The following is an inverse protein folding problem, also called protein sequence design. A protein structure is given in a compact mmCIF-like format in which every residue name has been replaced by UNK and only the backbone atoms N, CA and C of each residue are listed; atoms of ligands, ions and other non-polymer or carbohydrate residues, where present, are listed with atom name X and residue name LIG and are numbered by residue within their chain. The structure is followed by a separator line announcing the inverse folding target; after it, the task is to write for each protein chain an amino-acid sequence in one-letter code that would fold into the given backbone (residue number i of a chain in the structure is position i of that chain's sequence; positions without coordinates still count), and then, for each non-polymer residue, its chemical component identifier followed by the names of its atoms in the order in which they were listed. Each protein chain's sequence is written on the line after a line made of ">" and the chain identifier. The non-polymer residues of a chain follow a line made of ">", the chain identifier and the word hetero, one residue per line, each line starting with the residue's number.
data_IF_441883880811
#
_entry.id   IF_441883880811
#
_cell.length_a   1.000
_cell.length_b   1.000
_cell.length_c   1.000
_cell.angle_alpha   90.00
_cell.angle_beta   90.00
_cell.angle_gamma   90.00
#
_symmetry.space_group_name_H-M   'P 1'
#
loop_
_entity.id
_entity.type
_entity.pdbx_description
1 polymer ?
#
# COMPACT_ATOMS: atom_id res chain seq x y z
N UNK A 1 -17.08 -3.41 -26.42
CA UNK A 1 -16.17 -2.42 -25.48
C UNK A 1 -15.83 -3.44 -24.37
N UNK A 2 -14.53 -3.47 -24.57
CA UNK A 2 -14.26 -4.97 -23.17
C UNK A 2 -14.25 -4.48 -22.04
N UNK A 3 -15.62 -4.56 -21.14
CA UNK A 3 -15.85 -4.30 -19.48
C UNK A 3 -15.24 -5.43 -19.16
N UNK A 4 -14.93 -6.16 -19.74
CA UNK A 4 -13.68 -7.56 -19.23
C UNK A 4 -12.35 -7.19 -18.35
N UNK A 5 -12.09 -6.13 -19.49
CA UNK A 5 -10.59 -5.78 -19.24
C UNK A 5 -10.79 -5.30 -17.56
N UNK A 6 -11.30 -4.16 -17.61
CA UNK A 6 -11.74 -2.92 -16.44
C UNK A 6 -11.84 -4.46 -15.16
N UNK A 7 -13.02 -5.01 -15.66
CA UNK A 7 -13.05 -5.76 -14.15
C UNK A 7 -12.15 -6.67 -13.79
N UNK A 8 -10.96 -7.69 -14.91
CA UNK A 8 -10.17 -8.16 -14.63
C UNK A 8 -9.02 -7.61 -14.00
N UNK A 9 -8.81 -6.38 -13.98
CA UNK A 9 -7.93 -5.07 -13.38
C UNK A 9 -8.44 -5.32 -12.00
N UNK A 10 -10.04 -4.67 -11.87
CA UNK A 10 -10.35 -4.40 -10.49
C UNK A 10 -10.21 -5.54 -9.39
N UNK A 11 -10.62 -6.50 -10.30
CA UNK A 11 -10.23 -7.68 -8.85
C UNK A 11 -8.79 -8.07 -8.85
N UNK A 12 -8.19 -8.04 -9.52
CA UNK A 12 -6.70 -7.98 -9.56
C UNK A 12 -5.51 -6.86 -8.41
N UNK A 13 -6.40 -5.63 -8.81
CA UNK A 13 -5.86 -4.42 -7.87
C UNK A 13 -6.88 -4.95 -6.52
N UNK A 14 -8.03 -4.73 -6.53
CA UNK A 14 -8.70 -5.44 -5.02
C UNK A 14 -8.18 -5.91 -4.72
N UNK A 15 -7.58 -7.36 -4.53
CA UNK A 15 -6.89 -8.49 -3.87
C UNK A 15 -5.21 -7.51 -3.74
N UNK A 16 -4.58 -7.11 -4.82
CA UNK A 16 -3.18 -6.28 -3.80
C UNK A 16 -3.42 -5.51 -2.62
N UNK A 17 -4.38 -4.72 -3.17
CA UNK A 17 -4.87 -3.94 -1.93
C UNK A 17 -5.24 -4.32 -0.86
N UNK A 18 -6.15 -5.80 -0.80
CA UNK A 18 -6.44 -6.35 0.40
C UNK A 18 -5.24 -6.40 1.27
N UNK A 19 -3.89 -7.10 0.17
CA UNK A 19 -2.64 -7.79 0.79
C UNK A 19 -1.99 -6.90 1.53
N UNK A 20 -2.17 -5.21 0.83
CA UNK A 20 -1.23 -4.28 1.59
C UNK A 20 -1.77 -4.06 2.47
N UNK A 21 -3.03 -3.99 2.74
CA UNK A 21 -4.04 -3.81 4.23
C UNK A 21 -3.47 -4.47 5.08
N UNK A 22 -3.64 -6.05 4.55
CA UNK A 22 -3.13 -7.04 5.65
C UNK A 22 -1.56 -6.72 6.32
N UNK A 23 -0.99 -6.20 5.45
CA UNK A 23 0.28 -6.15 5.89
C UNK A 23 0.56 -4.76 6.51
N UNK A 24 -0.10 -3.52 5.93
CA UNK A 24 -0.28 -2.36 7.44
C UNK A 24 -0.50 -2.74 8.61
N UNK A 25 -1.85 -3.29 8.81
CA UNK A 25 -2.65 -4.16 9.60
C UNK A 25 -1.54 -4.83 10.73
N UNK A 26 -1.00 -5.73 10.06
CA UNK A 26 0.24 -6.56 10.84
C UNK A 26 1.32 -6.01 11.27
N UNK A 27 1.92 -4.91 10.51
CA UNK A 27 2.80 -3.90 10.99
C UNK A 27 2.35 -3.42 12.41
N UNK A 28 1.26 -2.57 11.95
CA UNK A 28 0.86 -2.03 13.32
C UNK A 28 0.59 -3.14 14.69
N UNK A 29 -0.08 -3.99 14.46
CA UNK A 29 0.03 -4.57 15.66
C UNK A 29 1.26 -5.35 16.09
N UNK A 30 2.17 -5.90 15.30
CA UNK A 30 3.57 -6.05 16.10
C UNK A 30 4.22 -5.44 16.46
N UNK A 31 4.40 -3.85 15.73
CA UNK A 31 5.03 -2.73 16.49
C UNK A 31 4.31 -2.45 17.90
N UNK A 32 2.97 -2.47 18.14
CA UNK A 32 2.42 -2.04 19.32
C UNK A 32 2.73 -3.26 20.28
N UNK A 33 2.70 -4.58 19.99
CA UNK A 33 3.15 -5.42 20.86
C UNK A 33 4.67 -5.59 21.26
N UNK A 34 5.49 -5.06 20.06
CA UNK A 34 7.03 -4.64 20.35
C UNK A 34 7.18 -3.46 21.29
N UNK A 35 6.38 -2.51 21.31
CA UNK A 35 6.61 -1.57 22.07
C UNK A 35 6.12 -1.72 23.67
N UNK A 36 5.27 -2.35 23.68
CA UNK A 36 4.36 -2.97 24.99
C UNK A 36 5.56 -4.17 25.77
N UNK A 37 6.34 -4.70 25.27
CA UNK A 37 7.54 -5.55 25.73
C UNK A 37 9.06 -5.36 25.66
N UNK A 38 9.26 -4.07 25.15
CA UNK A 38 10.59 -3.94 24.34
C UNK A 38 10.99 -3.63 26.21
N UNK A 39 10.97 -3.46 26.95
CA UNK A 39 11.98 -3.72 28.24
C UNK A 39 11.88 -5.08 28.91
N UNK A 40 11.17 -5.85 28.77
CA UNK A 40 11.15 -7.20 28.94
C UNK A 40 11.68 -8.57 28.02
N UNK A 41 12.14 -7.64 26.61
CA UNK A 41 12.78 -8.66 25.62
C UNK A 41 14.24 -8.81 26.29
N UNK A 42 14.54 -9.81 26.01
CA UNK A 42 16.34 -10.53 25.84
C UNK A 42 16.83 -9.42 24.20
N UNK A 43 18.12 -9.23 24.44
CA UNK A 43 18.97 -8.20 23.26
C UNK A 43 18.64 -8.46 21.63
N UNK A 44 18.77 -10.28 22.26
CA UNK A 44 19.03 -10.86 20.45
C UNK A 44 16.91 -11.15 20.03
N UNK A 45 16.33 -11.23 20.92
CA UNK A 45 14.91 -10.81 20.96
C UNK A 45 14.37 -9.85 20.33
N UNK A 46 15.08 -8.74 20.70
CA UNK A 46 14.50 -7.18 20.04
C UNK A 46 15.30 -6.75 18.89
N UNK A 47 16.51 -7.47 18.71
CA UNK A 47 17.15 -6.93 17.31
C UNK A 47 16.23 -8.19 16.39
N UNK A 48 15.79 -9.55 16.36
CA UNK A 48 14.96 -9.96 15.37
C UNK A 48 13.53 -9.23 14.82
N UNK A 49 12.76 -8.99 16.54
CA UNK A 49 11.43 -8.19 16.23
C UNK A 49 12.01 -6.60 15.50
N UNK A 50 12.61 -6.21 15.52
CA UNK A 50 13.50 -4.73 15.04
C UNK A 50 13.64 -4.95 13.45
N UNK A 51 14.78 -5.60 13.21
CA UNK A 51 14.75 -6.32 11.56
C UNK A 51 12.95 -6.71 10.89
N UNK A 52 12.83 -7.76 11.71
CA UNK A 52 11.42 -8.26 11.22
C UNK A 52 10.09 -6.77 10.83
N UNK A 53 10.03 -5.67 11.51
CA UNK A 53 9.01 -4.76 11.50
C UNK A 53 10.03 -3.91 10.37
N UNK A 54 11.07 -3.76 10.43
CA UNK A 54 11.92 -2.91 9.23
C UNK A 54 11.65 -3.54 7.84
N UNK A 55 11.57 -4.82 7.61
CA UNK A 55 11.24 -5.55 6.64
C UNK A 55 9.49 -5.41 6.32
N UNK A 56 8.92 -5.32 7.20
CA UNK A 56 7.45 -4.75 7.25
C UNK A 56 6.97 -3.69 6.35
N UNK A 57 7.80 -2.79 7.11
CA UNK A 57 7.84 -1.62 6.86
C UNK A 57 8.20 -1.26 5.35
N UNK A 58 9.41 -1.58 4.91
CA UNK A 58 10.37 -1.96 3.51
C UNK A 58 9.25 -2.33 2.97
N UNK A 59 8.55 -3.35 2.78
CA UNK A 59 7.44 -4.19 1.70
C UNK A 59 5.96 -3.33 1.65
N UNK A 60 5.37 -3.09 2.86
CA UNK A 60 4.35 -2.13 2.65
C UNK A 60 4.52 -0.67 1.43
N UNK A 61 6.14 0.26 1.91
CA UNK A 61 6.46 1.34 0.89
C UNK A 61 6.63 0.53 -0.50
N UNK A 62 6.89 -0.30 -0.27
CA UNK A 62 7.76 -1.14 -2.31
C UNK A 62 5.96 -1.08 -2.53
N UNK A 63 5.18 -2.05 -1.94
CA UNK A 63 3.98 -1.92 -2.60
C UNK A 63 3.33 -0.92 -2.66
N UNK A 64 3.21 0.30 -2.06
CA UNK A 64 2.76 1.48 -2.53
C UNK A 64 3.69 2.35 -4.13
N UNK A 65 4.78 2.40 -3.43
CA UNK A 65 5.51 2.69 -4.88
C UNK A 65 5.33 1.93 -6.23
N UNK A 66 5.24 0.72 -6.08
CA UNK A 66 4.97 -0.25 -7.40
C UNK A 66 3.22 0.40 -7.63
N UNK A 67 2.40 0.99 -6.77
CA UNK A 67 0.95 1.27 -7.72
C UNK A 67 1.16 2.60 -8.64
N UNK A 68 2.63 3.16 -8.56
CA UNK A 68 2.57 4.53 -9.27
C UNK A 68 3.66 3.89 -10.87
N UNK A 69 3.80 2.27 -10.71
CA UNK A 69 4.76 2.15 -12.04
C UNK A 69 3.95 1.90 -13.10
N UNK A 70 4.28 2.43 -14.48
CA UNK A 70 3.92 1.89 -15.73
C UNK A 70 4.00 0.28 -16.23
N UNK A 71 5.00 -0.52 -15.30
CA UNK A 71 5.59 -1.69 -15.84
C UNK A 71 4.31 -2.71 -15.91
N UNK A 72 4.38 -3.30 -16.99
CA UNK A 72 3.25 -4.26 -17.81
C UNK A 72 2.94 -5.11 -16.90
N UNK A 73 3.93 -5.69 -16.26
CA UNK A 73 3.92 -6.88 -15.17
C UNK A 73 3.40 -6.59 -13.95
N UNK A 74 2.94 -5.27 -13.35
CA UNK A 74 2.52 -4.59 -11.85
C UNK A 74 1.27 -4.71 -11.97
N UNK A 75 0.61 -4.52 -10.63
CA UNK A 75 -0.82 -3.60 -10.85
C UNK A 75 -0.76 -2.61 -10.30
N UNK A 76 -1.45 -1.68 -11.35
CA UNK A 76 -0.82 -0.07 -11.09
C UNK A 76 -2.07 0.31 -11.34
N UNK A 77 -2.15 1.86 -10.68
CA UNK A 77 -3.63 2.90 -11.02
C UNK A 77 -3.44 3.14 -12.50
N UNK A 78 -2.07 3.58 -13.15
CA UNK A 78 -2.49 4.08 -14.68
C UNK A 78 -2.96 2.99 -15.61
N UNK A 79 -2.47 1.62 -15.21
CA UNK A 79 -3.20 0.70 -15.92
C UNK A 79 -5.00 0.70 -15.66
N UNK A 80 -5.15 0.77 -14.49
CA UNK A 80 -6.62 0.24 -14.25
C UNK A 80 -7.23 1.39 -14.23
N UNK A 81 -6.46 2.99 -14.65
CA UNK A 81 -6.98 4.22 -14.76
C UNK A 81 -7.22 4.21 -16.51
N UNK A 82 -6.46 4.05 -17.55
CA UNK A 82 -6.51 3.60 -18.87
C UNK A 82 -7.98 2.61 -19.29
N UNK A 83 -8.09 1.39 -18.47
CA UNK A 83 -9.80 0.80 -18.85
C UNK A 83 -10.81 1.31 -18.20
N UNK A 84 -10.62 2.30 -17.01
CA UNK A 84 -12.02 2.88 -16.34
C UNK A 84 -12.27 3.60 -17.46
N UNK A 85 -11.35 5.17 -17.80
CA UNK A 85 -11.51 6.03 -18.96
C UNK A 85 -12.32 5.22 -20.69
N UNK A 86 -11.70 4.42 -20.31
CA UNK A 86 -12.62 3.60 -21.67
C UNK A 86 -14.04 3.76 -21.59
N UNK A 87 -14.57 3.17 -20.40
CA UNK A 87 -15.57 2.62 -20.27
C UNK A 87 -16.59 3.79 -19.38
N UNK A 88 -16.17 5.11 -18.66
CA UNK A 88 -16.93 5.93 -17.98
C UNK A 88 -16.90 6.79 -19.39
N UNK A 89 -18.18 7.17 -19.11
CA UNK A 89 -18.47 8.37 -20.16
C UNK A 89 -18.71 9.59 -19.20
N UNK A 90 -19.43 9.72 -17.91
CA UNK A 90 -19.62 10.65 -17.45
C UNK A 90 -18.26 11.53 -17.09
N UNK A 91 -18.35 13.07 -18.30
CA UNK A 91 -17.45 14.28 -18.17
C UNK A 91 -16.84 14.75 -16.45
N UNK A 92 -17.62 14.88 -15.62
CA UNK A 92 -17.38 15.43 -14.36
C UNK A 92 -16.97 14.36 -13.30
N UNK A 93 -17.13 13.03 -13.90
CA UNK A 93 -16.35 11.81 -12.97
C UNK A 93 -14.84 12.00 -13.63
N UNK A 94 -14.43 11.84 -15.15
CA UNK A 94 -13.30 11.68 -15.97
C UNK A 94 -12.59 12.86 -15.23
N UNK A 95 -13.15 14.35 -14.89
CA UNK A 95 -12.30 15.38 -14.52
C UNK A 95 -11.96 14.92 -12.91
N UNK A 96 -12.92 14.69 -12.22
CA UNK A 96 -12.23 14.29 -10.88
C UNK A 96 -11.29 13.41 -10.76
N UNK A 97 -11.60 12.23 -11.63
CA UNK A 97 -9.83 11.14 -11.89
C UNK A 97 -8.83 11.59 -12.48
N UNK A 98 -8.85 13.04 -13.20
CA UNK A 98 -7.49 13.54 -13.59
C UNK A 98 -7.30 14.69 -12.57
N UNK A 99 -8.13 15.02 -11.41
CA UNK A 99 -7.67 16.15 -10.33
C UNK A 99 -7.02 15.43 -8.73
N UNK A 100 -8.02 14.07 -8.89
CA UNK A 100 -7.37 13.29 -7.62
C UNK A 100 -5.72 12.42 -8.02
N UNK A 101 -5.81 11.71 -9.35
CA UNK A 101 -4.58 10.84 -9.97
C UNK A 101 -3.57 12.44 -9.77
N UNK A 102 -3.81 13.31 -10.39
CA UNK A 102 -2.28 15.18 -9.99
C UNK A 102 -2.28 14.80 -8.44
N UNK A 103 -3.05 15.23 -8.13
CA UNK A 103 -2.92 15.39 -6.44
C UNK A 103 -2.26 13.74 -5.57
N UNK A 104 -2.56 12.45 -6.06
CA UNK A 104 -1.94 11.39 -5.02
C UNK A 104 -0.81 10.96 -6.11
N UNK A 105 -0.30 11.42 -7.30
CA UNK A 105 0.93 11.06 -7.51
C UNK A 105 2.08 11.81 -7.30
N UNK A 106 1.53 13.37 -7.93
CA UNK A 106 2.79 14.15 -7.22
C UNK A 106 2.80 14.87 -5.73
N UNK A 107 1.84 14.49 -4.45
CA UNK A 107 1.95 14.50 -3.58
C UNK A 107 2.81 13.19 -2.88
N UNK A 108 2.60 12.10 -3.07
CA UNK A 108 2.39 10.87 -2.67
C UNK A 108 3.43 9.72 -3.26
N UNK A 109 2.86 9.25 -4.53
CA UNK A 109 3.24 8.00 -4.89
C UNK A 109 4.61 8.64 -5.94
N UNK A 110 4.82 9.19 -6.36
CA UNK A 110 6.31 9.52 -7.05
C UNK A 110 7.53 9.91 -6.39
N UNK A 111 6.99 10.44 -5.31
CA UNK A 111 7.89 10.88 -3.75
C UNK A 111 8.29 9.53 -3.20
N UNK A 112 7.48 8.67 -3.08
CA UNK A 112 7.66 7.18 -2.95
C UNK A 112 8.42 6.22 -3.82
N UNK A 113 7.88 6.31 -4.70
CA UNK A 113 8.92 5.53 -6.19
C UNK A 113 10.06 6.03 -5.86
N UNK A 114 10.43 7.71 -6.33
CA UNK A 114 11.89 7.80 -6.14
C UNK A 114 12.87 7.35 -4.97
N UNK A 115 12.31 7.83 -3.28
CA UNK A 115 13.16 7.61 -2.59
C UNK A 115 13.02 6.05 -2.34
N UNK A 116 12.07 4.79 -2.84
CA UNK A 116 12.30 3.77 -2.93
C UNK A 116 13.58 3.04 -4.09
N UNK A 117 13.60 3.70 -5.27
CA UNK A 117 14.78 3.58 -6.37
C UNK A 117 15.93 4.00 -5.60
N UNK A 118 15.87 4.88 -5.30
CA UNK A 118 17.61 5.57 -4.30
C UNK A 118 18.13 4.50 -3.44
N UNK A 119 16.85 4.10 -2.74
CA UNK A 119 17.79 3.61 -1.57
C UNK A 119 17.92 2.15 -2.07
N UNK A 120 17.24 1.47 -3.11
CA UNK A 120 17.74 0.13 -3.43
C UNK A 120 18.92 0.49 -4.16
N UNK A 121 19.00 1.43 -4.73
CA UNK A 121 20.75 1.84 -5.78
C UNK A 121 22.01 1.77 -4.63
N UNK A 122 21.73 2.80 -3.25
CA UNK A 122 22.18 2.75 -2.43
C UNK A 122 22.58 1.41 -1.90
N UNK A 123 21.57 0.34 -1.43
CA UNK A 123 21.48 -0.84 -0.97
C UNK A 123 22.44 -1.93 -1.77
N UNK A 124 22.74 -2.00 -3.17
CA UNK A 124 23.40 -2.36 -4.13
C UNK A 124 24.82 -2.00 -4.12
N UNK A 125 25.27 -1.36 -3.24
CA UNK A 125 26.44 -0.82 -3.73
C UNK A 125 27.52 -0.15 -2.17
N UNK A 126 26.38 -0.62 -0.83
CA UNK A 126 27.38 -1.00 0.19
C UNK A 126 27.21 -2.21 0.68
N UNK A 127 28.56 -2.00 1.66
CA UNK A 127 28.67 -3.83 2.90
C UNK A 127 28.41 -3.51 3.93
N UNK A 128 27.18 -3.99 4.51
CA UNK A 128 26.45 -4.07 5.44
C UNK A 128 27.00 -3.73 6.49
N UNK A 129 26.83 -3.04 7.41
CA UNK A 129 27.00 -2.83 8.86
C UNK A 129 25.89 -1.89 9.37
N UNK A 130 24.17 -2.28 9.96
CA UNK A 130 23.83 -2.19 10.84
C UNK A 130 21.91 -2.49 10.60
N UNK A 131 21.46 -3.21 11.47
CA UNK A 131 20.03 -3.12 11.61
C UNK A 131 19.01 -1.71 10.95
N UNK A 132 18.70 -1.60 9.96
CA UNK A 132 18.05 -0.52 9.50
C UNK A 132 16.87 -0.77 8.41
N UNK A 133 16.09 0.04 8.48
CA UNK A 133 14.83 0.10 7.10
C UNK A 133 15.26 1.00 6.16
N UNK A 134 14.95 0.70 5.17
CA UNK A 134 14.90 1.29 3.85
C UNK A 134 14.22 2.89 4.08
N UNK A 135 12.86 3.11 5.26
CA UNK A 135 12.24 3.95 5.01
C UNK A 135 12.21 4.90 7.28
N UNK A 136 12.96 5.49 7.21
CA UNK A 136 13.24 6.08 8.55
C UNK A 136 12.24 7.89 8.73
N UNK A 137 11.46 7.72 9.39
CA UNK A 137 10.21 8.82 9.99
C UNK A 137 8.72 8.91 9.07
N UNK A 138 8.72 7.80 8.30
CA UNK A 138 7.41 7.98 7.36
C UNK A 138 6.21 7.21 7.57
N UNK A 139 5.86 7.28 8.74
CA UNK A 139 4.79 6.11 9.47
C UNK A 139 3.88 6.69 9.26
N UNK A 140 3.89 8.01 9.18
CA UNK A 140 2.75 9.32 9.29
C UNK A 140 1.73 9.29 7.86
N UNK A 141 2.93 8.88 6.85
CA UNK A 141 2.40 9.31 5.62
C UNK A 141 1.62 7.61 5.00
N UNK A 142 2.41 6.91 5.41
CA UNK A 142 1.83 5.73 5.44
C UNK A 142 0.29 5.43 5.17
N UNK A 143 -0.71 5.95 6.22
CA UNK A 143 -1.91 5.74 5.85
C UNK A 143 -2.75 6.18 4.91
N UNK A 144 -2.15 8.13 5.55
CA UNK A 144 -2.28 8.85 4.67
C UNK A 144 -2.48 8.78 3.15
N UNK A 145 -1.58 7.82 2.92
CA UNK A 145 -1.19 7.87 1.30
C UNK A 145 -2.10 6.24 0.92
N UNK A 146 -1.85 5.66 1.91
CA UNK A 146 -2.65 4.18 1.21
C UNK A 146 -4.02 5.09 1.41
N UNK A 147 -5.21 5.65 2.68
CA UNK A 147 -6.32 6.27 2.32
C UNK A 147 -6.54 6.79 0.82
N UNK A 148 -5.83 7.83 0.23
CA UNK A 148 -5.78 8.79 -0.92
C UNK A 148 -5.46 7.53 -2.04
N UNK A 149 -5.00 6.06 -1.93
CA UNK A 149 -4.78 5.00 -2.84
C UNK A 149 -6.37 4.44 -2.92
N UNK A 150 -7.27 4.23 -1.99
CA UNK A 150 -8.74 3.26 -1.76
C UNK A 150 -9.06 4.04 -1.85
N UNK A 151 -9.53 5.37 -1.76
CA UNK A 151 -10.43 6.23 -2.48
C UNK A 151 -10.27 6.56 -4.08
N UNK A 152 -9.01 6.77 -4.47
CA UNK A 152 -9.05 6.80 -5.96
C UNK A 152 -9.43 5.58 -6.48
N UNK A 153 -9.03 4.23 -5.81
CA UNK A 153 -9.50 3.24 -6.64
C UNK A 153 -11.17 2.68 -6.47
N UNK A 154 -11.63 3.26 -4.96
CA UNK A 154 -13.40 3.65 -5.37
C UNK A 154 -13.74 4.05 -6.57
N UNK A 155 -12.95 6.02 -6.39
CA UNK A 155 -13.22 6.86 -7.97
C UNK A 155 -12.81 6.27 -8.98
N UNK A 156 -12.08 5.05 -9.53
CA UNK A 156 -12.29 4.21 -10.95
C UNK A 156 -12.77 3.06 -10.69
N UNK A 157 -13.52 2.55 -9.62
CA UNK A 157 -14.11 1.34 -9.96
C UNK A 157 -16.16 1.74 -9.82
N UNK A 158 -16.19 2.93 -9.66
CA UNK A 158 -17.33 3.55 -8.99
C UNK A 158 -18.31 2.90 -7.90
N UNK A 159 -17.37 2.35 -7.08
CA UNK A 159 -18.45 1.71 -6.27
C UNK A 159 -17.34 2.05 -4.96
N UNK A 160 -18.21 2.18 -3.54
CA UNK A 160 -16.94 2.04 -2.25
C UNK A 160 -16.53 0.68 -2.45
N UNK A 161 -15.61 0.44 -2.06
CA UNK A 161 -14.90 -1.26 -1.72
C UNK A 161 -14.69 -1.41 -0.39
N UNK A 162 -15.15 -2.76 -0.03
CA UNK A 162 -14.51 -3.52 1.30
C UNK A 162 -13.64 -4.16 1.14
N UNK A 163 -13.12 -3.97 2.00
CA UNK A 163 -11.63 -5.36 2.49
C UNK A 163 -11.78 -6.11 3.66
N UNK A 164 -12.49 -7.55 3.41
CA UNK A 164 -12.83 -8.55 4.67
C UNK A 164 -11.62 -9.26 4.65
N UNK A 165 -11.05 -9.77 6.26
CA UNK A 165 -10.09 -10.34 6.46
C UNK A 165 -10.93 -10.87 7.69
N UNK A 166 -11.00 -12.37 7.90
CA UNK A 166 -11.04 -13.30 8.58
C UNK A 166 -9.62 -14.04 9.39
N UNK A 167 -9.40 -14.00 10.57
CA UNK A 167 -8.59 -14.03 11.52
C UNK A 167 -8.63 -15.33 12.78
N UNK A 168 -8.52 -15.61 13.10
CA UNK A 168 -8.50 -17.37 13.71
C UNK A 168 -10.04 -19.05 13.18
N UNK A 169 -10.52 -19.71 14.09
CA UNK A 169 -11.07 -20.83 14.18
C UNK A 169 -12.75 -19.64 13.83
N UNK A 170 -13.16 -18.78 14.14
CA UNK A 170 -14.39 -18.05 14.71
C UNK A 170 -15.28 -17.53 13.90
N UNK A 171 -14.78 -17.38 12.22
CA UNK A 171 -14.86 -16.71 10.96
C UNK A 171 -15.55 -14.96 11.32
N UNK A 172 -15.11 -14.23 12.58
CA UNK A 172 -15.25 -13.59 12.37
C UNK A 172 -14.90 -12.01 11.32
N UNK A 173 -15.30 -12.16 10.55
CA UNK A 173 -15.20 -11.31 8.94
C UNK A 173 -15.05 -9.42 9.43
N UNK A 174 -13.87 -8.89 9.61
CA UNK A 174 -14.20 -7.34 9.83
C UNK A 174 -13.39 -6.54 8.90
N UNK A 175 -13.72 -5.49 7.86
CA UNK A 175 -13.47 -4.84 6.77
C UNK A 175 -12.01 -4.45 7.52
N UNK A 176 -10.94 -4.70 6.46
CA UNK A 176 -9.83 -4.00 7.20
C UNK A 176 -9.95 -2.26 6.79
N UNK A 177 -9.96 -1.93 5.78
CA UNK A 177 -10.08 -0.61 5.46
C UNK A 177 -10.78 0.48 7.18
N UNK A 178 -11.93 -0.18 7.71
CA UNK A 178 -12.65 0.44 8.89
C UNK A 178 -11.43 0.17 9.90
N UNK A 179 -10.77 -0.97 9.93
CA UNK A 179 -10.47 -1.01 11.22
C UNK A 179 -8.89 -0.30 11.29
N UNK A 180 -8.25 0.12 10.42
CA UNK A 180 -7.24 0.43 10.15
C UNK A 180 -7.55 2.60 10.45
N UNK A 181 -9.01 3.07 10.11
CA UNK A 181 -9.60 3.81 10.53
C UNK A 181 -9.21 4.36 8.78
N UNK A 182 -9.49 4.24 7.47
CA UNK A 182 -9.08 4.37 6.46
C UNK A 182 -10.30 5.08 5.48
#
# INVERSE_FOLDING_TARGET
>A
MNTNDLQERSNLMRQYLADLLLCIYTFNYKKNKFCENFGKMGYEETVLEKVALNTLLDSIHLRLANLADRDPRVYSLPQLREAAEKTITDTEILEKIEATIQGLYNTHLKSLNTKARNAYIAHINESFERIWSLWKDDEHEMLTTTKAVLDYFDLLTQTPNTYPAKFGSDNVEFDLREKLGL
#
